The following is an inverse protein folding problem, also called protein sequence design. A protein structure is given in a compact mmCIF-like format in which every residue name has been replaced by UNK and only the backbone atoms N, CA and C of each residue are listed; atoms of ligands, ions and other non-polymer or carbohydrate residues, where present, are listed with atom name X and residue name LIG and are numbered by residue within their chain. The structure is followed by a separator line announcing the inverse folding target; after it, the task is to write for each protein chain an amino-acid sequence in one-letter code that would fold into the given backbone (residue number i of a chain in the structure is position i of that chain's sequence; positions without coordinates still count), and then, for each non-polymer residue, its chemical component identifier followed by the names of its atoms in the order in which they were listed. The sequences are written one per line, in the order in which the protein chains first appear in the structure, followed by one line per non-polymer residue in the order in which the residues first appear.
data_IF_408752029971
#
_entry.id   IF_408752029971
#
_cell.length_a   1.000
_cell.length_b   1.000
_cell.length_c   1.000
_cell.angle_alpha   90.00
_cell.angle_beta   90.00
_cell.angle_gamma   90.00
#
_symmetry.space_group_name_H-M   'P 1'
#
loop_
_entity.id
_entity.type
_entity.pdbx_description
1 polymer ?
#
# COMPACT_ATOMS: atom_id res chain seq x y z
N UNK A 1 9.09 19.56 -55.26
CA UNK A 1 8.42 18.37 -56.07
C UNK A 1 8.93 17.25 -54.71
N UNK A 2 8.26 16.56 -54.19
CA UNK A 2 8.73 15.25 -53.52
C UNK A 2 9.76 14.34 -54.52
N UNK A 3 10.94 13.92 -53.62
CA UNK A 3 12.16 12.81 -54.45
C UNK A 3 11.25 11.17 -54.59
N UNK A 4 11.72 10.57 -56.19
CA UNK A 4 10.85 9.77 -56.21
C UNK A 4 11.31 8.73 -55.15
N UNK A 5 12.46 8.45 -53.91
CA UNK A 5 12.87 7.83 -53.08
C UNK A 5 11.48 8.28 -51.85
N UNK A 6 10.73 9.49 -51.54
CA UNK A 6 10.17 10.00 -50.60
C UNK A 6 8.85 9.43 -51.14
N UNK A 7 8.55 8.84 -52.52
CA UNK A 7 7.20 8.51 -53.27
C UNK A 7 7.06 7.85 -53.01
N UNK A 8 8.16 6.57 -52.98
CA UNK A 8 8.53 5.00 -52.93
C UNK A 8 8.14 5.14 -51.44
N UNK A 9 8.52 5.70 -50.23
CA UNK A 9 8.56 5.39 -49.28
C UNK A 9 6.96 5.44 -48.69
N UNK A 10 6.51 6.78 -49.05
CA UNK A 10 5.11 6.63 -49.14
C UNK A 10 3.65 5.11 -49.19
N UNK A 11 4.37 5.15 -50.17
CA UNK A 11 3.94 4.00 -51.11
C UNK A 11 3.72 2.64 -49.83
N UNK A 12 4.67 2.62 -49.93
CA UNK A 12 4.82 1.35 -48.77
C UNK A 12 4.21 1.78 -47.73
N UNK A 13 4.37 2.85 -46.78
CA UNK A 13 3.17 2.96 -45.99
C UNK A 13 2.35 2.69 -46.13
N UNK A 14 1.73 3.31 -46.98
CA UNK A 14 0.19 2.99 -47.57
C UNK A 14 -0.14 1.47 -47.22
N UNK A 15 0.50 0.81 -48.27
CA UNK A 15 0.61 -0.76 -48.32
C UNK A 15 0.32 -1.12 -46.77
N UNK A 16 1.55 -0.80 -45.86
CA UNK A 16 1.34 -1.13 -44.77
C UNK A 16 0.10 -1.14 -43.94
N UNK A 17 -0.23 0.48 -43.69
CA UNK A 17 -1.60 0.49 -43.61
C UNK A 17 -2.59 -0.29 -43.82
N UNK A 18 -2.80 -0.39 -45.15
CA UNK A 18 -3.94 -1.09 -46.01
C UNK A 18 -3.83 -2.69 -45.21
N UNK A 19 -2.56 -3.26 -44.99
CA UNK A 19 -2.68 -4.62 -44.94
C UNK A 19 -3.15 -4.54 -42.87
N UNK A 20 -2.63 -3.72 -42.17
CA UNK A 20 -3.41 -3.32 -41.25
C UNK A 20 -4.88 -3.23 -41.06
N UNK A 21 -5.45 -2.69 -42.18
CA UNK A 21 -6.31 -2.51 -41.76
C UNK A 21 -7.65 -3.50 -42.39
N UNK A 22 -7.00 -4.39 -43.82
CA UNK A 22 -7.27 -5.73 -43.99
C UNK A 22 -7.51 -7.10 -43.08
N UNK A 23 -6.12 -7.08 -41.92
CA UNK A 23 -5.81 -8.31 -41.43
C UNK A 23 -6.97 -8.72 -40.26
N UNK A 24 -6.86 -9.86 -40.15
CA UNK A 24 -7.53 -10.50 -39.42
C UNK A 24 -6.74 -11.03 -37.95
N UNK A 25 -7.30 -11.49 -37.21
CA UNK A 25 -6.46 -11.50 -35.31
C UNK A 25 -4.92 -12.49 -35.68
N UNK A 26 -5.24 -13.44 -36.88
CA UNK A 26 -3.62 -13.92 -36.45
C UNK A 26 -2.74 -12.83 -37.25
N UNK A 27 -2.65 -12.57 -38.71
CA UNK A 27 -2.10 -11.35 -38.99
C UNK A 27 -2.15 -10.37 -38.39
N UNK A 28 -2.81 -9.49 -37.46
CA UNK A 28 -2.37 -8.40 -36.76
C UNK A 28 -1.51 -9.04 -35.85
N UNK A 29 -1.33 -9.82 -35.03
CA UNK A 29 -0.96 -10.51 -34.21
C UNK A 29 0.74 -10.06 -34.75
N UNK A 30 0.70 -11.07 -35.49
CA UNK A 30 2.04 -10.83 -36.82
C UNK A 30 2.86 -9.70 -37.22
N UNK A 31 2.13 -8.66 -37.69
CA UNK A 31 2.01 -7.33 -37.74
C UNK A 31 2.09 -6.55 -36.31
N UNK A 32 1.69 -7.16 -34.92
CA UNK A 32 2.79 -6.25 -33.61
C UNK A 32 3.63 -7.10 -33.78
N UNK A 33 3.69 -8.19 -33.74
CA UNK A 33 4.93 -8.67 -32.87
C UNK A 33 6.34 -7.97 -34.28
N UNK A 34 6.20 -8.13 -35.23
CA UNK A 34 7.41 -7.38 -36.28
C UNK A 34 7.53 -5.72 -36.21
N UNK A 35 6.33 -4.91 -35.83
CA UNK A 35 6.49 -3.33 -35.27
C UNK A 35 7.13 -3.51 -33.79
N UNK A 36 6.90 -4.02 -33.01
CA UNK A 36 7.17 -4.20 -31.15
C UNK A 36 8.73 -4.87 -31.50
N UNK A 37 9.09 -5.74 -32.61
CA UNK A 37 10.73 -6.42 -32.58
C UNK A 37 11.46 -5.11 -33.23
N UNK A 38 10.96 -4.54 -34.21
CA UNK A 38 11.61 -3.32 -35.11
C UNK A 38 11.57 -1.92 -34.30
N UNK A 39 10.62 -1.42 -33.43
CA UNK A 39 10.40 -0.41 -33.29
C UNK A 39 11.22 0.13 -31.73
N UNK A 40 10.77 -0.80 -30.78
CA UNK A 40 11.35 -0.90 -29.12
C UNK A 40 12.52 0.01 -29.31
N UNK A 41 12.37 0.97 -28.12
CA UNK A 41 13.54 2.01 -28.24
C UNK A 41 14.00 3.14 -29.02
N UNK A 42 12.83 3.34 -30.26
CA UNK A 42 13.55 4.02 -31.26
C UNK A 42 12.80 6.02 -30.50
N UNK A 43 13.45 6.94 -30.88
CA UNK A 43 12.75 8.18 -30.82
C UNK A 43 11.42 8.31 -31.48
N UNK A 44 10.93 9.54 -31.93
CA UNK A 44 9.66 10.05 -32.29
C UNK A 44 10.80 10.05 -33.83
N UNK A 45 11.67 11.00 -34.06
CA UNK A 45 12.67 11.34 -35.41
C UNK A 45 12.66 10.35 -36.08
N UNK A 46 13.00 8.91 -35.94
CA UNK A 46 13.35 7.89 -36.06
C UNK A 46 12.72 7.19 -36.20
N UNK A 47 11.06 6.97 -35.74
CA UNK A 47 9.98 6.30 -35.78
C UNK A 47 9.26 7.46 -37.00
N UNK A 48 9.24 8.69 -37.41
CA UNK A 48 8.52 9.49 -38.50
C UNK A 48 9.70 9.10 -39.67
N UNK A 49 11.03 8.89 -39.63
CA UNK A 49 11.83 8.32 -40.80
C UNK A 49 11.37 7.40 -41.14
N UNK A 50 11.02 6.32 -40.50
CA UNK A 50 10.60 4.47 -40.94
C UNK A 50 9.17 5.02 -41.31
N UNK A 51 8.21 5.80 -40.31
CA UNK A 51 6.61 5.81 -41.44
C UNK A 51 6.78 6.96 -42.29
N UNK A 52 7.52 7.43 -42.97
CA UNK A 52 7.69 8.53 -43.97
C UNK A 52 6.43 9.52 -43.55
N UNK A 53 6.69 9.89 -41.91
CA UNK A 53 6.12 11.35 -41.58
C UNK A 53 4.57 10.77 -40.91
N UNK A 54 4.55 9.60 -41.44
CA UNK A 54 3.26 9.09 -41.17
C UNK A 54 3.20 7.96 -39.95
N UNK A 55 3.67 8.01 -38.91
CA UNK A 55 4.08 7.25 -37.33
C UNK A 55 2.75 7.21 -36.69
N UNK A 56 2.05 8.56 -36.85
CA UNK A 56 0.87 8.95 -35.75
C UNK A 56 -0.38 8.01 -36.93
N UNK A 57 -0.30 7.92 -38.03
CA UNK A 57 -1.26 7.36 -38.39
C UNK A 57 -1.70 5.65 -38.20
N UNK A 58 -0.23 5.53 -37.89
CA UNK A 58 -0.44 4.14 -37.07
C UNK A 58 -0.80 3.84 -35.85
N UNK A 59 -0.20 5.28 -34.82
CA UNK A 59 -1.07 4.91 -33.68
C UNK A 59 -2.59 4.91 -33.59
N UNK A 60 -2.96 6.40 -34.49
CA UNK A 60 -4.43 6.47 -34.65
C UNK A 60 -4.83 5.04 -34.50
N UNK A 61 -4.78 4.26 -35.78
CA UNK A 61 -5.32 3.14 -35.76
C UNK A 61 -5.37 2.01 -34.89
N UNK A 62 -3.88 1.79 -34.01
CA UNK A 62 -4.09 1.11 -32.98
C UNK A 62 -4.99 1.56 -31.73
N UNK A 63 -5.04 2.93 -31.69
CA UNK A 63 -5.81 3.13 -30.58
C UNK A 63 -7.34 2.94 -31.03
N UNK A 64 -7.63 3.41 -32.00
CA UNK A 64 -8.75 2.82 -32.99
C UNK A 64 -9.62 1.29 -32.63
N UNK A 65 -8.64 0.73 -32.91
CA UNK A 65 -8.32 -0.92 -32.53
C UNK A 65 -8.44 -1.20 -31.44
N UNK A 66 -8.06 -0.82 -30.39
CA UNK A 66 -8.17 -0.86 -28.99
C UNK A 66 -9.41 -0.46 -28.31
N UNK A 67 -9.92 1.10 -29.08
CA UNK A 67 -11.11 1.09 -27.99
C UNK A 67 -12.45 0.19 -28.53
N UNK A 68 -12.08 -0.56 -29.80
CA UNK A 68 -13.01 -1.26 -30.20
C UNK A 68 -13.27 -2.61 -29.60
N UNK A 69 -12.18 -3.27 -29.71
CA UNK A 69 -11.89 -4.79 -28.90
C UNK A 69 -11.33 -5.30 -27.33
N UNK A 70 -11.16 -4.11 -26.65
CA UNK A 70 -10.73 -4.05 -24.90
C UNK A 70 -11.07 -4.63 -24.73
N UNK A 71 -12.80 -4.91 -24.85
CA UNK A 71 -13.89 -6.10 -23.75
C UNK A 71 -14.00 -7.18 -24.56
N UNK A 72 -13.16 -7.44 -25.75
CA UNK A 72 -13.58 -8.68 -26.14
C UNK A 72 -12.35 -9.32 -26.48
N UNK A 73 -11.50 -8.75 -27.14
CA UNK A 73 -10.23 -9.91 -27.52
C UNK A 73 -9.20 -10.07 -26.81
N UNK A 74 -8.71 -11.53 -27.06
CA UNK A 74 -7.40 -11.62 -27.15
C UNK A 74 -6.10 -11.47 -26.96
N UNK A 75 -5.85 -10.66 -27.43
CA UNK A 75 -4.01 -9.83 -27.96
C UNK A 75 -4.00 -8.48 -27.48
N UNK A 76 -4.89 -8.19 -26.84
CA UNK A 76 -4.53 -6.34 -25.60
C UNK A 76 -3.22 -6.89 -25.36
N UNK A 77 -2.64 -7.18 -24.81
CA UNK A 77 -1.10 -7.26 -24.54
C UNK A 77 -0.24 -6.55 -25.63
N UNK A 78 0.03 -7.39 -26.85
CA UNK A 78 0.94 -6.46 -28.02
C UNK A 78 0.31 -5.81 -28.18
N UNK A 79 -1.36 -5.11 -28.33
CA UNK A 79 -1.22 -3.49 -29.24
C UNK A 79 -1.14 -2.63 -27.51
N UNK A 80 -0.96 -3.10 -26.63
CA UNK A 80 -0.70 -2.15 -25.32
C UNK A 80 0.73 -1.95 -26.01
N UNK A 81 1.50 -3.04 -26.08
CA UNK A 81 3.27 -2.81 -26.05
C UNK A 81 3.11 -1.92 -27.32
N UNK A 82 2.47 -1.73 -28.78
CA UNK A 82 2.42 -1.50 -29.89
C UNK A 82 2.21 -0.40 -29.58
N UNK A 83 1.24 0.30 -28.60
CA UNK A 83 1.17 1.77 -28.16
C UNK A 83 2.23 2.13 -27.51
N UNK A 84 2.88 1.25 -26.67
CA UNK A 84 4.06 1.99 -25.79
C UNK A 84 5.47 2.04 -26.13
N UNK A 85 5.57 1.64 -27.62
CA UNK A 85 6.69 2.74 -28.73
C UNK A 85 6.37 3.60 -28.72
N UNK A 86 5.29 4.40 -29.33
CA UNK A 86 5.04 5.47 -29.40
C UNK A 86 5.00 5.99 -28.22
N UNK A 87 4.33 6.03 -26.84
CA UNK A 87 4.18 6.74 -25.84
C UNK A 87 5.40 6.90 -25.11
N UNK A 88 6.80 5.72 -25.09
CA UNK A 88 7.94 5.97 -24.83
C UNK A 88 9.20 6.43 -25.54
N UNK A 89 8.54 7.18 -26.74
CA UNK A 89 9.77 7.26 -28.20
C UNK A 89 10.29 8.46 -27.42
N UNK A 90 11.58 8.57 -27.57
CA UNK A 90 12.31 10.45 -26.76
C UNK A 90 11.54 11.49 -27.88
N UNK A 91 11.45 12.28 -27.25
CA UNK A 91 10.93 13.45 -27.79
C UNK A 91 9.39 14.00 -28.74
N UNK A 92 8.89 12.31 -28.35
CA UNK A 92 7.60 11.88 -28.96
C UNK A 92 6.52 12.62 -27.98
N UNK A 93 6.23 13.63 -27.65
CA UNK A 93 5.27 14.00 -26.78
C UNK A 93 3.83 14.36 -27.44
N UNK A 94 3.93 14.35 -28.89
CA UNK A 94 2.78 14.57 -29.62
C UNK A 94 2.28 13.57 -29.64
N UNK A 95 2.99 12.06 -29.45
CA UNK A 95 2.11 10.28 -29.76
C UNK A 95 1.13 10.43 -27.81
N UNK A 96 1.81 11.33 -27.01
CA UNK A 96 0.99 10.42 -25.94
C UNK A 96 0.00 11.94 -26.19
N UNK A 97 0.24 13.21 -26.81
CA UNK A 97 -1.14 14.27 -26.47
C UNK A 97 -2.07 13.49 -28.14
N UNK A 98 -1.78 12.72 -28.70
CA UNK A 98 -2.99 12.44 -29.90
C UNK A 98 -3.32 11.12 -29.19
N UNK A 99 -3.01 10.37 -28.26
CA UNK A 99 -3.31 9.09 -27.73
C UNK A 99 -4.37 9.57 -26.74
N UNK A 100 -3.95 10.81 -25.76
CA UNK A 100 -4.85 11.24 -24.73
C UNK A 100 -6.55 11.81 -25.64
N UNK A 101 -6.35 12.39 -26.57
CA UNK A 101 -7.39 13.36 -27.84
C UNK A 101 -8.35 12.05 -28.23
N UNK A 102 -7.77 10.59 -28.12
CA UNK A 102 -8.45 9.38 -28.59
C UNK A 102 -8.94 8.81 -27.17
N UNK A 103 -8.98 9.72 -26.10
CA UNK A 103 -9.92 9.02 -24.82
C UNK A 103 -8.91 8.23 -24.10
N UNK A 104 -7.50 7.71 -24.24
CA UNK A 104 -6.66 6.62 -23.99
C UNK A 104 -6.03 6.59 -23.02
N UNK A 105 -6.55 7.57 -21.86
CA UNK A 105 -6.48 7.06 -19.93
C UNK A 105 -8.09 6.62 -19.92
N UNK A 106 -8.91 6.25 -20.15
CA UNK A 106 -10.19 6.18 -20.24
C UNK A 106 -10.12 4.38 -20.61
N UNK A 107 -9.62 4.60 -21.67
CA UNK A 107 -9.76 2.66 -22.16
C UNK A 107 -8.60 1.98 -21.11
N UNK A 108 -7.67 2.61 -20.79
CA UNK A 108 -6.78 2.00 -20.34
C UNK A 108 -7.18 1.98 -18.88
N UNK A 109 -7.68 2.65 -18.16
CA UNK A 109 -8.95 2.18 -16.39
C UNK A 109 -9.84 1.48 -16.28
N UNK A 110 -10.52 1.70 -18.14
CA UNK A 110 -11.23 0.39 -17.91
C UNK A 110 -10.58 -1.17 -18.43
N UNK A 111 -9.65 -1.10 -18.97
CA UNK A 111 -8.88 -2.77 -19.32
C UNK A 111 -8.64 -2.79 -17.89
N UNK A 112 -8.06 -1.75 -16.54
CA UNK A 112 -7.36 -2.66 -15.35
C UNK A 112 -8.83 -3.36 -14.94
N UNK A 113 -10.25 -2.71 -14.79
CA UNK A 113 -11.21 -3.19 -14.13
C UNK A 113 -11.74 -4.63 -14.77
N UNK A 114 -11.53 -5.03 -15.71
CA UNK A 114 -12.03 -6.14 -16.76
C UNK A 114 -11.94 -7.24 -16.27
N UNK A 115 -12.50 -8.30 -14.94
CA UNK A 115 -12.12 -9.22 -15.07
C UNK A 115 -11.74 -10.79 -15.85
N UNK A 116 -12.15 -10.24 -17.01
CA UNK A 116 -11.54 -11.86 -17.91
C UNK A 116 -10.49 -11.41 -18.32
N UNK A 117 -9.87 -10.66 -18.56
CA UNK A 117 -8.66 -10.12 -18.92
C UNK A 117 -7.62 -10.20 -17.66
N UNK A 118 -6.81 -11.03 -18.61
CA UNK A 118 -4.96 -11.19 -18.17
C UNK A 118 -4.44 -10.51 -17.14
N UNK A 119 -3.73 -10.97 -16.30
CA UNK A 119 -3.16 -9.68 -15.69
C UNK A 119 -1.53 -9.31 -16.25
N UNK A 120 -1.07 -9.74 -17.31
CA UNK A 120 -0.72 -9.30 -18.20
C UNK A 120 -0.96 -8.26 -19.07
N UNK A 121 -2.10 -8.36 -19.45
CA UNK A 121 -2.90 -7.45 -20.66
C UNK A 121 -3.27 -6.14 -19.39
N UNK A 122 -3.62 -6.44 -17.94
CA UNK A 122 -3.71 -5.35 -16.79
C UNK A 122 -2.32 -4.50 -16.67
N UNK A 123 -0.86 -5.23 -16.27
CA UNK A 123 0.37 -4.78 -16.52
C UNK A 123 0.55 -3.80 -17.74
N UNK A 124 0.36 -4.17 -18.86
CA UNK A 124 0.99 -3.33 -20.06
C UNK A 124 -0.07 -1.97 -20.07
N UNK A 125 -1.35 -2.35 -19.85
CA UNK A 125 -2.04 -0.97 -19.72
C UNK A 125 -1.72 -0.49 -18.19
N UNK A 126 -1.11 -0.55 -16.77
CA UNK A 126 -0.48 0.38 -15.74
C UNK A 126 0.83 0.66 -16.50
N UNK A 127 1.55 0.00 -17.51
CA UNK A 127 2.79 1.08 -17.91
C UNK A 127 2.55 1.86 -18.68
N UNK A 128 1.45 2.12 -19.50
CA UNK A 128 1.19 3.08 -20.32
C UNK A 128 0.59 3.89 -19.57
N UNK A 129 -0.12 3.74 -18.71
CA UNK A 129 -0.31 5.12 -17.96
C UNK A 129 1.05 5.72 -16.87
N UNK A 130 2.14 4.74 -16.84
CA UNK A 130 3.16 5.64 -16.09
C UNK A 130 4.26 5.89 -17.00
N UNK A 131 3.88 6.40 -18.51
CA UNK A 131 4.37 6.47 -19.78
C UNK A 131 3.75 7.79 -19.94
N UNK A 132 2.37 7.81 -19.47
CA UNK A 132 1.62 9.09 -19.48
C UNK A 132 2.07 10.15 -18.34
N UNK A 133 2.01 9.52 -17.07
CA UNK A 133 2.30 10.40 -15.99
C UNK A 133 3.59 10.76 -15.89
N UNK A 134 4.59 10.23 -16.49
CA UNK A 134 5.81 10.73 -16.74
C UNK A 134 5.87 11.63 -17.43
N UNK A 135 5.42 11.61 -18.33
CA UNK A 135 4.99 13.64 -19.45
C UNK A 135 5.42 14.40 -18.76
N UNK A 136 4.26 14.44 -17.43
CA UNK A 136 4.75 15.62 -16.47
C UNK A 136 3.02 16.06 -15.75
N UNK A 137 3.59 16.78 -14.67
CA UNK A 137 1.76 16.94 -13.83
C UNK A 137 0.81 17.09 -14.66
N UNK A 138 0.54 18.15 -15.60
CA UNK A 138 -1.20 18.24 -16.30
C UNK A 138 -1.33 16.38 -16.77
N UNK A 139 -0.67 15.54 -17.27
CA UNK A 139 -0.99 14.40 -17.40
C UNK A 139 -0.97 13.35 -15.89
N UNK A 140 -0.48 13.68 -15.24
CA UNK A 140 -0.74 12.80 -13.70
C UNK A 140 -1.90 13.45 -13.08
N UNK A 141 -2.67 14.93 -13.38
CA UNK A 141 -3.89 15.44 -13.13
C UNK A 141 -4.69 14.77 -13.91
N UNK A 142 -4.72 13.91 -15.03
CA UNK A 142 -5.83 13.73 -15.65
C UNK A 142 -6.27 12.79 -15.36
N UNK A 143 -5.36 11.56 -14.99
CA UNK A 143 -5.32 10.45 -14.56
C UNK A 143 -6.09 10.10 -13.15
N UNK A 144 -5.74 11.44 -12.84
CA UNK A 144 -5.73 11.11 -10.97
C UNK A 144 -7.86 11.98 -11.68
N UNK A 145 -8.06 12.91 -12.44
CA UNK A 145 -9.51 13.21 -12.78
C UNK A 145 -10.29 11.96 -12.98
N UNK A 146 -9.81 11.21 -14.14
CA UNK A 146 -10.39 10.14 -14.68
C UNK A 146 -10.51 9.13 -13.79
N UNK A 147 -10.82 9.40 -12.33
CA UNK A 147 -10.52 7.70 -11.54
C UNK A 147 -9.79 7.17 -11.62
N UNK A 148 -8.63 7.52 -11.87
CA UNK A 148 -7.18 7.28 -12.07
C UNK A 148 -7.19 5.91 -10.43
N UNK A 149 -6.77 6.92 -9.28
CA UNK A 149 -6.43 6.43 -7.92
C UNK A 149 -7.33 5.35 -7.51
N UNK A 150 -8.65 5.44 -7.68
CA UNK A 150 -9.98 4.40 -7.46
C UNK A 150 -9.62 3.10 -8.54
N UNK A 151 -9.21 3.18 -9.29
CA UNK A 151 -9.15 2.45 -10.49
C UNK A 151 -7.42 1.15 -10.24
N UNK A 152 -6.95 1.82 -10.08
CA UNK A 152 -5.89 1.88 -9.36
C UNK A 152 -5.15 0.79 -7.96
N UNK A 153 -5.98 1.85 -6.66
CA UNK A 153 -6.32 1.21 -5.41
C UNK A 153 -7.06 -0.25 -5.55
N UNK A 154 -7.88 -0.20 -6.45
CA UNK A 154 -8.77 -1.58 -6.52
C UNK A 154 -7.82 -2.60 -7.34
N UNK A 155 -7.03 -2.45 -8.16
CA UNK A 155 -6.46 -3.20 -8.87
C UNK A 155 -4.86 -3.62 -8.09
N UNK A 156 -4.50 -3.26 -7.11
CA UNK A 156 -3.62 -3.19 -5.84
C UNK A 156 -4.23 -4.08 -4.87
N UNK A 157 -5.68 -3.95 -4.85
CA UNK A 157 -6.22 -4.46 -3.80
C UNK A 157 -6.79 -6.06 -4.31
N UNK A 158 -7.13 -6.22 -5.62
CA UNK A 158 -7.68 -7.52 -5.78
C UNK A 158 -6.82 -8.10 -6.63
N UNK A 159 -5.50 -7.75 -7.46
CA UNK A 159 -5.04 -8.55 -8.89
C UNK A 159 -4.39 -9.42 -8.08
N UNK A 160 -4.03 -10.77 -8.32
CA UNK A 160 -3.45 -12.37 -8.18
C UNK A 160 -1.79 -12.35 -8.25
N UNK A 161 -1.48 -11.31 -8.95
CA UNK A 161 -0.09 -11.06 -10.21
C UNK A 161 0.48 -10.27 -9.03
N UNK A 162 1.96 -10.36 -8.11
CA UNK A 162 3.11 -9.59 -7.46
C UNK A 162 3.25 -8.96 -8.52
N UNK A 163 3.43 -9.01 -9.77
CA UNK A 163 4.44 -7.75 -10.42
C UNK A 163 3.11 -6.86 -10.86
N UNK A 164 1.92 -7.21 -11.30
CA UNK A 164 0.70 -5.91 -11.35
C UNK A 164 0.91 -4.66 -10.22
N UNK A 165 0.60 -5.50 -9.40
CA UNK A 165 0.49 -5.00 -7.78
C UNK A 165 2.08 -3.67 -7.72
N UNK A 166 3.14 -4.44 -8.09
CA UNK A 166 3.94 -3.51 -8.61
C UNK A 166 4.29 -2.02 -9.49
N UNK A 167 4.04 -2.77 -10.60
CA UNK A 167 3.52 -2.11 -11.03
C UNK A 167 2.83 -0.55 -11.02
N UNK A 168 1.85 -1.02 -10.06
CA UNK A 168 0.66 -0.30 -9.84
C UNK A 168 0.84 0.58 -8.44
N UNK A 169 2.26 -0.01 -8.03
CA UNK A 169 2.43 0.64 -6.49
C UNK A 169 3.39 1.97 -6.86
N UNK A 170 4.33 1.59 -7.95
CA UNK A 170 5.22 2.52 -9.16
C UNK A 170 4.38 4.14 -8.94
N UNK A 171 3.62 3.70 -10.25
CA UNK A 171 2.37 4.44 -10.53
C UNK A 171 1.46 5.32 -9.09
N UNK A 172 1.68 4.66 -8.17
CA UNK A 172 0.49 5.24 -7.19
C UNK A 172 1.43 6.22 -6.58
N UNK A 173 2.66 5.71 -6.28
CA UNK A 173 4.04 7.16 -5.73
C UNK A 173 4.21 7.81 -6.51
N UNK A 174 4.29 7.92 -8.04
CA UNK A 174 4.26 8.94 -8.68
C UNK A 174 3.06 10.08 -9.09
N UNK A 175 2.25 9.10 -8.60
CA UNK A 175 0.98 10.07 -9.01
C UNK A 175 0.80 10.76 -7.41
N UNK A 176 1.09 10.32 -6.91
CA UNK A 176 1.30 11.07 -5.41
C UNK A 176 2.89 12.34 -5.59
N UNK A 177 3.87 12.16 -5.97
CA UNK A 177 4.95 12.92 -6.48
C UNK A 177 4.66 14.06 -7.19
N UNK A 178 5.02 15.43 -6.73
CA UNK A 178 5.11 16.26 -7.81
C UNK A 178 3.85 16.72 -8.27
N UNK A 179 2.39 16.01 -7.06
CA UNK A 179 1.42 16.44 -7.85
C UNK A 179 0.54 17.03 -6.53
N UNK A 180 0.42 17.94 -6.22
CA UNK A 180 0.21 18.48 -4.51
C UNK A 180 -1.49 18.57 -4.79
N UNK A 181 -2.35 19.09 -5.97
CA UNK A 181 -3.74 18.98 -6.09
C UNK A 181 -4.30 17.74 -5.55
N UNK A 182 -3.67 16.24 -5.93
CA UNK A 182 -4.25 14.76 -5.78
C UNK A 182 -3.51 14.06 -5.07
N UNK A 183 -2.58 14.84 -4.22
CA UNK A 183 -1.88 13.66 -3.05
C UNK A 183 -2.51 13.35 -2.24
N UNK A 184 -3.37 14.87 -1.70
CA UNK A 184 -4.53 13.95 -0.67
C UNK A 184 -5.27 12.65 -1.20
N UNK A 185 -5.50 12.83 -2.85
CA UNK A 185 -6.97 11.43 -2.85
C UNK A 185 -5.84 10.29 -3.30
N UNK A 186 -4.50 10.60 -3.42
CA UNK A 186 -3.74 9.12 -3.61
C UNK A 186 -3.44 8.62 -2.54
N UNK A 187 -3.05 9.70 -1.43
CA UNK A 187 -2.91 8.92 -0.27
C UNK A 187 -4.35 8.36 0.52
N UNK A 188 -5.42 8.56 0.29
CA UNK A 188 -6.57 8.48 0.84
C UNK A 188 -6.98 7.56 -0.21
N UNK A 189 -6.90 6.80 -1.48
CA UNK A 189 -6.92 5.50 -1.85
C UNK A 189 -6.15 4.57 -1.46
N UNK A 190 -5.09 4.71 -1.31
CA UNK A 190 -3.90 3.90 -0.37
C UNK A 190 -4.22 3.41 0.79
N UNK A 191 -4.94 3.93 1.47
CA UNK A 191 -5.84 3.78 3.36
C UNK A 191 -6.87 3.32 2.84
N UNK A 192 -7.48 2.89 1.95
CA UNK A 192 -8.66 2.08 1.28
C UNK A 192 -7.94 1.23 0.87
N UNK A 193 -6.60 0.22 0.38
CA UNK A 193 -6.39 -0.82 0.34
C UNK A 193 -5.53 -1.27 1.42
N UNK A 194 -5.50 -0.57 2.07
CA UNK A 194 -5.17 -1.56 3.40
C UNK A 194 -6.38 -2.76 4.19
N UNK A 195 -7.89 -1.94 4.22
CA UNK A 195 -8.69 -3.69 4.78
C UNK A 195 -8.91 -4.52 3.65
N UNK A 196 -8.17 -4.59 2.59
CA UNK A 196 -7.92 -5.70 1.74
C UNK A 196 -7.51 -7.11 1.95
N UNK A 197 -7.70 -8.18 1.92
CA UNK A 197 -7.27 -9.11 1.37
C UNK A 197 -6.25 -10.38 1.28
N UNK A 198 -5.19 -9.13 0.46
CA UNK A 198 -3.99 -9.20 -0.21
C UNK A 198 -2.68 -9.08 0.56
N UNK A 199 -1.88 -9.56 1.34
CA UNK A 199 -0.98 -9.18 2.06
C UNK A 199 -0.06 -8.21 1.62
N UNK A 200 0.69 -9.06 0.25
CA UNK A 200 1.24 -8.02 -0.43
C UNK A 200 0.86 -6.78 -1.35
N UNK A 201 -0.89 -6.50 -1.36
CA UNK A 201 -1.14 -5.35 -1.85
C UNK A 201 -1.36 -4.04 -0.28
N UNK A 202 -1.84 -5.06 0.73
CA UNK A 202 -1.40 -4.12 1.96
C UNK A 202 -0.07 -3.75 2.38
N UNK A 203 1.39 -4.44 2.10
CA UNK A 203 2.47 -3.91 2.43
C UNK A 203 2.85 -3.08 1.23
N UNK A 204 2.45 -3.02 -0.21
CA UNK A 204 2.71 -2.20 -0.81
C UNK A 204 1.98 -1.04 -0.83
N UNK A 205 0.91 -0.57 -0.01
CA UNK A 205 0.21 0.56 0.02
C UNK A 205 0.85 1.28 1.48
N UNK A 206 1.23 0.37 2.21
CA UNK A 206 1.88 1.01 3.89
C UNK A 206 3.30 1.75 3.13
N UNK A 207 3.96 1.12 2.39
CA UNK A 207 5.45 1.82 1.37
C UNK A 207 5.33 2.53 1.25
N UNK A 208 4.79 2.95 0.08
CA UNK A 208 3.80 4.31 -0.16
C UNK A 208 3.15 5.10 0.69
N UNK A 209 2.21 4.87 1.49
CA UNK A 209 2.15 5.54 2.40
C UNK A 209 2.87 6.38 3.25
N UNK A 210 4.14 5.95 3.54
CA UNK A 210 5.13 5.80 4.17
C UNK A 210 6.04 7.05 3.31
N UNK A 211 6.29 6.35 2.01
CA UNK A 211 7.30 7.39 1.22
C UNK A 211 6.57 8.68 1.14
N UNK A 212 5.43 8.61 1.12
CA UNK A 212 4.51 9.79 0.71
C UNK A 212 4.34 10.69 2.06
N UNK A 213 4.63 10.22 3.17
CA UNK A 213 4.60 11.14 4.53
C UNK A 213 5.70 12.15 4.40
N UNK A 214 6.89 11.79 4.06
CA UNK A 214 8.08 12.28 3.34
C UNK A 214 7.60 14.35 2.89
N UNK A 215 6.68 13.90 1.83
CA UNK A 215 6.21 15.23 0.99
C UNK A 215 5.25 15.75 1.87
N UNK A 216 3.99 15.17 2.65
CA UNK A 216 2.66 15.38 2.79
C UNK A 216 3.07 16.73 3.96
N UNK A 217 4.08 16.42 4.87
CA UNK A 217 4.08 17.42 6.33
C UNK A 217 3.17 16.69 6.89
N UNK A 218 2.23 17.29 7.66
CA UNK A 218 1.09 16.79 8.58
C UNK A 218 0.33 15.60 8.30
N UNK A 219 0.34 14.38 8.70
CA UNK A 219 -0.53 13.57 8.59
C UNK A 219 -1.76 13.39 8.70
N UNK A 220 -2.80 13.31 7.81
CA UNK A 220 -4.08 13.00 7.45
C UNK A 220 -5.09 12.53 8.77
N UNK A 221 -5.50 12.43 9.73
CA UNK A 221 -6.53 12.36 10.46
C UNK A 221 -7.15 10.62 10.31
N UNK A 222 -7.28 10.79 8.52
CA UNK A 222 -7.63 9.67 8.22
C UNK A 222 -6.97 8.44 8.48
N UNK A 223 -5.53 8.41 8.47
CA UNK A 223 -4.62 7.38 8.79
C UNK A 223 -4.86 6.84 9.55
N UNK A 224 -5.33 7.09 10.70
CA UNK A 224 -5.53 6.58 12.24
C UNK A 224 -6.38 5.56 12.56
N UNK A 225 -7.52 5.43 12.03
CA UNK A 225 -8.43 3.89 12.00
C UNK A 225 -7.76 2.78 11.12
N UNK A 226 -7.32 2.85 9.67
CA UNK A 226 -6.84 1.77 9.02
C UNK A 226 -5.71 1.52 9.25
N UNK A 227 -4.23 2.48 9.92
CA UNK A 227 -3.37 1.90 10.20
C UNK A 227 -3.58 0.97 11.79
N UNK A 228 -4.43 1.45 12.49
CA UNK A 228 -4.25 0.77 13.92
C UNK A 228 -5.21 -0.64 13.49
N UNK A 229 -6.40 -0.50 12.48
CA UNK A 229 -6.80 -2.14 12.11
C UNK A 229 -5.72 -2.92 11.42
N UNK A 230 -4.96 -2.64 10.29
CA UNK A 230 -4.06 -3.41 9.65
C UNK A 230 -2.61 -3.90 10.89
N UNK A 231 -2.73 -3.73 12.15
CA UNK A 231 -1.47 -3.89 13.11
C UNK A 231 -2.32 -5.84 13.47
N UNK A 232 -3.97 -5.45 13.37
CA UNK A 232 -4.13 -7.23 13.50
C UNK A 232 -4.19 -7.98 12.03
N UNK A 233 -3.02 -7.23 10.93
CA UNK A 233 -3.08 -8.73 10.35
C UNK A 233 -1.89 -9.79 10.58
N UNK A 234 -2.16 -11.25 9.99
CA UNK A 234 -1.17 -12.43 10.42
C UNK A 234 0.06 -12.11 9.84
N UNK A 235 0.12 -11.41 8.86
CA UNK A 235 1.16 -11.32 7.82
C UNK A 235 2.53 -10.52 8.67
N UNK A 236 3.60 -11.05 8.33
CA UNK A 236 5.33 -10.24 9.12
C UNK A 236 5.68 -8.84 7.94
N UNK A 237 5.15 -9.19 6.91
CA UNK A 237 5.43 -8.17 6.09
C UNK A 237 4.55 -6.61 5.94
N UNK A 238 3.78 -6.90 6.18
CA UNK A 238 2.72 -5.64 6.66
C UNK A 238 2.89 -4.98 7.92
N UNK A 239 2.75 -6.28 9.16
CA UNK A 239 3.31 -5.76 10.22
C UNK A 239 4.50 -4.85 10.25
N UNK A 240 5.98 -5.38 9.77
CA UNK A 240 6.74 -4.72 9.53
C UNK A 240 6.76 -3.23 8.99
N UNK A 241 5.65 -3.19 8.13
CA UNK A 241 5.46 -2.07 7.23
C UNK A 241 4.46 -0.68 8.13
N UNK A 242 3.41 -1.69 9.19
CA UNK A 242 2.72 -0.83 9.52
C UNK A 242 3.52 -0.12 11.06
N UNK A 243 4.76 -0.60 11.30
CA UNK A 243 5.42 -0.20 12.22
C UNK A 243 6.27 0.78 11.82
N UNK A 244 6.81 0.77 10.41
CA UNK A 244 7.71 1.40 10.01
C UNK A 244 6.72 3.23 9.55
N UNK A 245 5.71 2.47 9.09
CA UNK A 245 4.48 4.17 9.12
C UNK A 245 4.28 4.76 10.43
N UNK A 246 4.18 3.66 11.12
CA UNK A 246 4.00 4.61 12.76
C UNK A 246 4.96 5.55 13.21
N UNK A 247 6.11 4.56 13.15
CA UNK A 247 7.56 5.55 13.56
C UNK A 247 7.38 6.64 12.64
N UNK A 248 7.38 6.95 11.39
CA UNK A 248 7.28 7.96 10.79
C UNK A 248 6.61 8.56 11.03
N UNK A 249 5.11 8.65 10.97
CA UNK A 249 3.82 9.85 11.71
C UNK A 249 4.58 10.31 12.98
N UNK A 250 4.82 9.58 14.00
CA UNK A 250 5.46 10.20 15.09
C UNK A 250 6.63 11.02 15.03
N UNK A 251 7.35 10.77 14.36
CA UNK A 251 8.54 11.71 14.00
C UNK A 251 7.96 12.78 13.32
N UNK A 252 7.14 12.96 12.73
CA UNK A 252 6.41 14.01 11.85
C UNK A 252 4.92 14.67 12.33
N UNK A 253 5.05 14.79 13.78
CA UNK A 253 3.82 15.13 14.13
C UNK A 253 2.57 14.65 13.64
N UNK A 254 2.58 12.86 14.65
CA UNK A 254 1.39 12.33 14.51
C UNK A 254 0.19 12.99 14.80
N UNK A 255 -0.91 12.30 14.13
CA UNK A 255 -2.40 12.54 14.22
C UNK A 255 -2.53 12.58 16.04
N UNK A 256 -3.13 13.48 16.62
CA UNK A 256 -3.49 13.19 17.98
C UNK A 256 -3.98 12.00 18.80
N UNK A 257 -4.99 11.33 17.67
CA UNK A 257 -5.54 10.19 18.08
C UNK A 257 -5.19 9.11 18.08
N UNK A 258 -3.31 8.88 17.33
CA UNK A 258 -2.79 7.66 17.22
C UNK A 258 -2.10 7.16 18.40
N UNK A 259 -1.69 7.74 18.84
CA UNK A 259 -0.82 6.93 20.46
C UNK A 259 -1.92 6.45 21.56
N UNK A 260 -3.35 7.47 21.34
CA UNK A 260 -4.21 7.24 22.38
C UNK A 260 -4.90 5.51 21.93
N UNK A 261 -5.54 6.08 20.43
CA UNK A 261 -5.71 4.53 19.81
C UNK A 261 -4.79 3.46 19.27
N UNK A 262 -3.75 3.50 19.78
CA UNK A 262 -2.69 2.40 20.06
C UNK A 262 -2.81 2.38 21.30
N UNK A 263 -2.90 2.65 22.14
CA UNK A 263 -3.06 2.66 23.62
C UNK A 263 -4.34 1.93 23.72
N UNK A 264 -5.03 2.09 23.35
CA UNK A 264 -7.16 1.47 23.64
C UNK A 264 -6.48 -0.12 22.66
N UNK A 265 -5.55 -0.37 21.65
CA UNK A 265 -5.42 -1.78 21.30
C UNK A 265 -4.91 -2.58 22.41
N UNK A 266 -4.15 -2.26 23.80
CA UNK A 266 -3.92 -2.67 24.52
C UNK A 266 -4.54 -3.32 25.61
N UNK A 267 -5.94 -3.04 25.50
CA UNK A 267 -7.05 -3.43 26.79
C UNK A 267 -7.83 -3.90 25.44
N UNK A 268 -8.33 -5.27 25.51
CA UNK A 268 -8.73 -6.00 24.73
C UNK A 268 -10.25 -5.72 24.67
N UNK A 269 -11.08 -5.90 23.11
CA UNK A 269 -12.66 -5.22 23.05
C UNK A 269 -13.06 -6.71 23.93
N UNK A 270 -13.55 -6.04 25.57
CA UNK A 270 -14.89 -6.59 26.03
C UNK A 270 -14.75 -8.65 26.19
N UNK A 271 -13.76 -9.30 27.10
CA UNK A 271 -14.48 -10.08 27.55
C UNK A 271 -15.78 -9.74 28.19
N UNK A 272 -16.65 -10.31 27.53
CA UNK A 272 -17.95 -11.17 27.59
C UNK A 272 -17.55 -12.11 28.52
N UNK A 273 -18.43 -12.76 29.32
CA UNK A 273 -17.96 -13.42 30.82
C UNK A 273 -18.48 -15.03 29.04
N UNK A 274 -17.61 -15.68 28.83
CA UNK A 274 -18.01 -16.98 27.94
C UNK A 274 -18.66 -18.30 29.46
N UNK A 275 -19.97 -18.21 29.02
CA UNK A 275 -20.60 -19.35 29.26
C UNK A 275 -19.26 -20.63 29.35
N UNK A 276 -18.78 -21.16 29.93
CA UNK A 276 -18.29 -22.68 29.62
C UNK A 276 -19.02 -23.55 29.31
N UNK A 277 -18.97 -23.84 28.00
CA UNK A 277 -18.87 -24.90 27.02
C UNK A 277 -18.33 -26.16 26.69
N UNK A 278 -17.62 -26.89 27.20
CA UNK A 278 -16.47 -27.99 27.18
C UNK A 278 -16.36 -28.32 25.61
N UNK A 279 -16.98 -27.88 24.85
CA UNK A 279 -16.65 -28.93 23.39
C UNK A 279 -16.32 -28.20 22.30
N UNK A 280 -15.06 -26.95 22.83
CA UNK A 280 -15.04 -26.64 21.54
C UNK A 280 -13.34 -26.46 21.28
N UNK A 281 -12.99 -26.89 19.76
CA UNK A 281 -11.89 -27.19 19.53
C UNK A 281 -10.55 -25.94 20.04
N UNK A 282 -9.50 -26.06 19.63
CA UNK A 282 -8.20 -24.87 20.49
C UNK A 282 -8.38 -23.63 19.43
N UNK A 283 -8.66 -22.62 20.59
CA UNK A 283 -8.18 -21.29 19.81
C UNK A 283 -8.28 -20.44 19.04
N UNK A 284 -9.26 -20.30 18.12
CA UNK A 284 -8.96 -19.17 17.05
C UNK A 284 -8.70 -18.20 17.69
N UNK A 285 -7.20 -17.70 16.82
CA UNK A 285 -6.38 -16.53 17.50
C UNK A 285 -7.46 -15.37 16.91
N UNK A 286 -8.23 -14.39 17.82
CA UNK A 286 -8.74 -13.97 17.14
C UNK A 286 -7.72 -12.54 16.83
N UNK A 287 -8.23 -11.58 15.58
CA UNK A 287 -7.85 -11.01 14.91
C UNK A 287 -7.71 -9.85 16.02
N UNK A 288 -8.49 -9.29 17.58
CA UNK A 288 -8.24 -8.44 18.34
C UNK A 288 -6.68 -9.03 18.85
N UNK A 289 -6.38 -9.76 19.62
CA UNK A 289 -5.59 -10.55 20.07
C UNK A 289 -3.54 -10.52 19.44
N UNK A 290 -3.93 -10.64 18.04
CA UNK A 290 -2.88 -10.44 17.33
C UNK A 290 -2.58 -9.05 17.23
N UNK A 291 -3.83 -8.02 17.39
CA UNK A 291 -3.81 -6.45 17.17
C UNK A 291 -3.23 -5.80 18.76
N UNK A 292 -3.71 -6.61 19.85
CA UNK A 292 -2.95 -6.80 21.09
C UNK A 292 -1.25 -6.53 20.76
N UNK A 293 -1.00 -7.82 20.56
CA UNK A 293 0.40 -7.90 20.60
C UNK A 293 1.24 -6.76 19.78
N UNK A 294 0.72 -6.99 18.79
CA UNK A 294 1.40 -5.87 17.64
C UNK A 294 1.51 -4.33 18.27
N UNK A 295 0.05 -3.96 19.36
CA UNK A 295 0.13 -2.99 19.68
C UNK A 295 1.31 -2.59 20.68
N UNK A 296 1.62 -3.65 21.15
CA UNK A 296 2.28 -4.09 22.53
C UNK A 296 3.80 -3.63 22.08
N UNK A 297 3.91 -4.32 21.17
CA UNK A 297 5.68 -4.36 20.23
C UNK A 297 5.64 -3.22 19.31
N UNK A 298 4.58 -2.45 19.28
CA UNK A 298 5.17 -0.76 19.00
C UNK A 298 5.00 0.03 19.87
N UNK A 299 4.25 -0.17 20.70
CA UNK A 299 4.36 1.05 21.93
C UNK A 299 5.56 0.34 22.33
N UNK A 300 6.47 -0.61 22.60
CA UNK A 300 7.96 -0.53 22.96
C UNK A 300 9.03 -0.22 22.00
N UNK A 301 8.56 0.33 20.97
CA UNK A 301 9.77 0.61 20.27
C UNK A 301 9.63 2.02 20.00
N UNK A 302 8.37 2.32 19.91
CA UNK A 302 7.98 3.82 19.63
C UNK A 302 8.57 4.86 21.36
N UNK A 303 8.25 4.12 22.73
CA UNK A 303 8.77 4.57 23.76
C UNK A 303 10.50 4.17 23.64
N UNK A 304 10.92 3.66 22.67
CA UNK A 304 12.21 3.57 22.83
C UNK A 304 13.35 4.60 22.06
N UNK A 305 12.34 5.07 20.88
CA UNK A 305 12.92 6.38 19.99
C UNK A 305 12.47 7.46 20.23
N UNK A 306 12.27 7.82 21.07
CA UNK A 306 11.75 8.96 22.04
C UNK A 306 11.11 9.22 23.49
N UNK A 307 11.68 9.97 24.34
CA UNK A 307 11.81 10.08 25.49
C UNK A 307 10.34 10.44 25.57
N UNK A 308 10.06 11.93 24.73
CA UNK A 308 8.58 12.69 25.09
C UNK A 308 7.82 11.97 24.53
N UNK A 309 7.55 10.40 23.70
CA UNK A 309 6.42 10.13 23.34
C UNK A 309 6.42 8.79 24.40
N UNK A 310 7.43 8.36 24.90
CA UNK A 310 7.80 7.69 26.40
C UNK A 310 6.58 8.12 27.67
N UNK A 311 7.05 10.16 27.54
CA UNK A 311 6.18 10.24 28.36
C UNK A 311 4.84 10.50 28.60
N UNK A 312 4.09 10.77 27.16
CA UNK A 312 3.12 10.88 26.63
C UNK A 312 2.16 9.45 26.62
N UNK A 313 3.21 8.36 26.53
CA UNK A 313 2.43 7.30 26.42
C UNK A 313 2.12 6.69 28.37
N UNK A 314 2.98 6.93 29.04
CA UNK A 314 2.91 6.91 30.12
C UNK A 314 1.64 8.10 30.91
N UNK A 315 1.39 8.93 30.20
CA UNK A 315 0.16 9.93 30.62
C UNK A 315 -0.81 9.30 29.85
N UNK A 316 -1.32 8.68 28.57
CA UNK A 316 -2.47 7.54 28.11
C UNK A 316 -2.40 6.48 29.11
N UNK A 317 -2.22 5.98 30.19
CA UNK A 317 -1.99 4.58 30.61
C UNK A 317 -1.23 3.48 30.05
N UNK A 318 -0.36 3.47 29.14
CA UNK A 318 0.27 2.36 28.79
C UNK A 318 0.38 1.66 29.73
N UNK A 319 0.92 1.89 30.94
CA UNK A 319 1.76 0.97 31.28
C UNK A 319 0.66 0.31 32.03
N UNK A 320 -0.83 0.25 32.33
CA UNK A 320 -2.14 -0.73 32.66
C UNK A 320 -2.41 -1.16 31.56
N UNK A 321 -1.97 -0.90 30.27
CA UNK A 321 -2.79 -1.67 28.90
C UNK A 321 -1.85 -2.62 28.79
N UNK A 322 -0.49 -2.51 29.00
CA UNK A 322 0.75 -3.45 28.90
C UNK A 322 0.55 -4.93 30.38
N UNK A 323 0.10 -3.88 31.48
CA UNK A 323 -0.09 -5.28 32.57
C UNK A 323 -1.39 -6.33 32.00
N UNK A 324 -2.66 -5.56 31.14
CA UNK A 324 -3.43 -6.14 30.79
C UNK A 324 -3.23 -7.26 29.75
N UNK A 325 -2.08 -6.75 28.52
CA UNK A 325 -1.65 -7.69 27.61
C UNK A 325 -0.96 -8.60 28.43
N UNK A 326 -0.03 -8.24 29.32
CA UNK A 326 0.58 -9.53 30.22
C UNK A 326 -0.14 -10.71 30.62
N UNK A 327 -1.19 -10.15 31.14
CA UNK A 327 -2.09 -11.07 31.48
C UNK A 327 -3.12 -11.78 30.96
N UNK A 328 -2.68 -11.77 29.15
CA UNK A 328 -3.81 -11.74 28.61
C UNK A 328 -3.25 -13.39 28.18
N UNK A 329 -3.96 -14.66 28.68
CA UNK A 329 -3.53 -16.19 28.83
C UNK A 329 -3.78 -16.85 27.64
N UNK A 330 -4.63 -16.16 27.09
CA UNK A 330 -5.61 -16.85 25.59
C UNK A 330 -4.10 -16.49 24.08
N UNK A 331 -3.18 -15.64 24.14
CA UNK A 331 -2.44 -15.32 23.45
C UNK A 331 -1.17 -14.93 23.76
N UNK A 332 0.25 -16.12 23.88
CA UNK A 332 1.48 -15.88 24.28
C UNK A 332 2.27 -14.63 23.87
N UNK A 333 1.94 -14.33 22.72
CA UNK A 333 2.96 -13.62 21.81
C UNK A 333 1.93 -12.07 22.40
N UNK A 334 0.94 -11.86 22.76
CA UNK A 334 0.95 -10.51 23.71
C UNK A 334 1.30 -10.71 24.81
N UNK A 335 1.45 -12.05 25.40
CA UNK A 335 2.33 -11.70 26.75
C UNK A 335 3.64 -11.43 26.54
N UNK A 336 4.30 -11.74 26.03
CA UNK A 336 6.05 -11.65 25.30
C UNK A 336 6.24 -10.05 25.22
N UNK A 337 5.29 -9.45 24.09
CA UNK A 337 5.35 -8.14 23.64
C UNK A 337 5.33 -6.95 24.78
N UNK A 338 4.01 -7.42 25.49
CA UNK A 338 3.80 -6.49 26.42
C UNK A 338 4.56 -6.27 27.54
N UNK A 339 5.42 -7.19 27.85
CA UNK A 339 6.50 -7.85 29.04
C UNK A 339 7.93 -7.32 28.67
N UNK A 340 7.90 -7.19 27.57
CA UNK A 340 9.11 -6.92 26.92
C UNK A 340 8.92 -5.16 26.88
N UNK A 341 8.07 -4.69 26.80
CA UNK A 341 8.09 -3.32 25.97
C UNK A 341 7.54 -2.47 28.11
N UNK A 342 7.11 -3.28 28.61
CA UNK A 342 6.98 -2.77 30.27
C UNK A 342 8.02 -3.13 30.66
N UNK A 343 9.05 -4.21 30.40
CA UNK A 343 10.55 -3.86 31.26
C UNK A 343 11.36 -2.28 31.20
N UNK A 344 10.84 -2.32 29.55
CA UNK A 344 11.42 -0.69 28.97
C UNK A 344 11.33 0.59 29.95
N UNK A 345 9.93 0.84 29.79
CA UNK A 345 9.44 1.45 31.39
C UNK A 345 9.90 1.62 32.49
N UNK A 346 9.80 0.69 33.24
CA UNK A 346 10.04 -0.03 34.52
C UNK A 346 11.65 0.27 34.72
N UNK A 347 12.51 0.01 33.70
CA UNK A 347 13.75 0.33 33.88
C UNK A 347 14.01 2.05 33.65
N UNK A 348 13.34 2.85 33.38
CA UNK A 348 13.69 4.02 32.47
C UNK A 348 12.76 4.59 33.40
N UNK A 349 11.88 4.92 33.71
CA UNK A 349 10.81 5.43 34.97
C UNK A 349 10.78 4.50 36.11
N UNK A 350 11.40 5.35 37.28
CA UNK A 350 11.70 4.95 39.04
C UNK A 350 9.83 4.80 39.13
N UNK A 351 9.15 5.93 39.06
CA UNK A 351 8.04 6.04 39.25
C UNK A 351 6.88 4.62 38.88
N UNK A 352 7.37 4.39 37.29
CA UNK A 352 6.21 3.10 36.67
C UNK A 352 7.28 2.02 37.25
N UNK A 353 8.77 1.58 38.11
CA UNK A 353 9.16 0.81 38.42
C UNK A 353 8.16 0.43 40.10
N UNK A 354 7.85 1.70 40.71
CA UNK A 354 6.85 1.62 41.89
C UNK A 354 5.60 1.32 41.95
N UNK A 355 5.07 1.89 40.73
CA UNK A 355 3.53 1.41 40.67
C UNK A 355 3.44 0.01 39.80
N UNK A 356 4.36 -0.41 39.11
CA UNK A 356 4.78 -2.07 38.56
C UNK A 356 4.37 -3.09 40.29
N UNK A 357 5.44 -2.64 40.90
CA UNK A 357 5.82 -3.18 42.29
C UNK A 357 4.60 -3.32 43.07
N UNK A 358 4.14 -1.96 42.87
CA UNK A 358 2.99 -2.14 44.26
C UNK A 358 1.65 -2.95 43.64
N UNK A 359 1.51 -3.02 42.21
CA UNK A 359 0.11 -3.74 41.78
C UNK A 359 0.50 -4.70 41.69
N UNK A 360 1.76 -5.63 41.21
CA UNK A 360 2.11 -7.32 40.94
C UNK A 360 2.26 -7.61 42.28
N UNK A 361 2.78 -6.94 43.03
CA UNK A 361 3.45 -7.63 44.36
C UNK A 361 4.67 -8.17 44.11
N UNK A 362 5.25 -8.06 45.67
CA UNK A 362 7.06 -8.17 45.33
C UNK A 362 7.35 -9.55 44.82
N UNK A 363 7.01 -10.18 45.47
CA UNK A 363 7.35 -11.72 43.94
C UNK A 363 7.36 -11.73 42.81
N UNK A 364 6.12 -11.92 42.11
CA UNK A 364 5.99 -11.36 41.10
C UNK A 364 6.75 -10.40 40.32
N UNK A 365 6.83 -9.21 41.01
CA UNK A 365 7.73 -8.46 40.53
C UNK A 365 9.02 -8.52 40.39
N UNK A 366 10.04 -9.80 41.71
CA UNK A 366 11.18 -9.72 41.63
C UNK A 366 11.27 -11.06 40.18
N UNK A 367 10.35 -12.17 39.73
CA UNK A 367 10.21 -12.54 39.30
C UNK A 367 10.96 -11.85 37.53
N UNK A 368 9.80 -10.79 37.38
CA UNK A 368 9.81 -9.67 36.44
C UNK A 368 10.82 -9.70 35.85
N UNK A 369 11.81 -8.87 36.85
CA UNK A 369 12.33 -8.31 36.86
C UNK A 369 14.19 -9.40 37.17
N UNK A 370 13.87 -10.27 37.27
CA UNK A 370 14.68 -11.23 36.76
C UNK A 370 14.99 -12.24 35.09
N UNK A 371 14.04 -12.02 35.04
CA UNK A 371 12.82 -12.69 33.47
C UNK A 371 12.23 -12.68 32.60
N UNK A 372 12.53 -11.28 32.64
CA UNK A 372 11.47 -10.25 31.63
C UNK A 372 10.66 -11.11 30.15
N UNK A 373 11.35 -11.72 29.88
CA UNK A 373 10.95 -12.30 28.66
C UNK A 373 9.94 -14.59 28.67
N UNK A 374 10.07 -14.25 30.17
CA UNK A 374 9.44 -15.55 30.25
C UNK A 374 8.69 -15.77 31.69
N UNK A 375 8.59 -14.90 32.80
CA UNK A 375 7.79 -14.71 33.93
C UNK A 375 6.65 -14.83 33.74
N UNK A 376 5.72 -14.05 32.76
CA UNK A 376 4.17 -14.38 32.26
C UNK A 376 3.94 -15.81 32.49
N UNK A 377 4.82 -16.74 31.83
CA UNK A 377 4.55 -18.65 31.82
C UNK A 377 4.54 -18.61 32.79
N UNK A 378 4.17 -18.22 33.91
CA UNK A 378 3.90 -18.53 35.55
C UNK A 378 2.80 -17.73 36.57
N UNK A 379 2.14 -17.12 35.42
CA UNK A 379 0.71 -16.24 35.70
C UNK A 379 -0.02 -17.45 36.06
N UNK A 380 -0.82 -17.63 36.78
CA UNK A 380 -1.85 -18.10 36.78
C UNK A 380 -3.35 -17.21 36.76
N UNK A 381 -4.99 -17.95 35.99
CA UNK A 381 -5.80 -17.27 36.64
C UNK A 381 -6.08 -15.87 36.77
N UNK A 382 -5.96 -16.02 38.59
CA UNK A 382 -6.04 -15.19 39.50
C UNK A 382 -5.41 -13.96 39.02
N UNK A 383 -3.81 -14.26 39.33
CA UNK A 383 -3.26 -13.18 38.81
C UNK A 383 -2.77 -12.54 37.32
N UNK A 384 -3.91 -12.95 36.37
CA UNK A 384 -3.73 -12.40 35.17
C UNK A 384 -5.20 -11.30 35.68
N UNK A 385 -6.45 -11.67 36.13
CA UNK A 385 -7.04 -11.14 36.00
C UNK A 385 -7.06 -9.80 37.38
N UNK A 386 -6.15 -9.83 38.06
CA UNK A 386 -5.16 -9.27 39.12
C UNK A 386 -5.02 -7.61 38.26
N UNK A 387 -3.96 -8.74 37.33
CA UNK A 387 -3.15 -7.66 36.18
C UNK A 387 -3.95 -6.63 35.12
N UNK A 388 -5.16 -7.67 34.83
CA UNK A 388 -6.00 -6.51 34.13
C UNK A 388 -7.15 -6.08 35.02
N UNK A 389 -7.49 -6.03 36.43
CA UNK A 389 -8.52 -4.96 37.23
C UNK A 389 -7.33 -3.94 37.97
N UNK A 390 -6.09 -4.12 38.14
CA UNK A 390 -5.04 -3.24 39.12
C UNK A 390 -5.11 -1.90 37.67
N UNK A 391 -6.12 -1.03 37.84
CA UNK A 391 -5.73 0.50 37.89
C UNK A 391 -4.37 1.10 37.88
N UNK A 392 -3.17 0.88 37.18
CA UNK A 392 -2.02 1.62 37.28
C UNK A 392 -2.43 2.85 37.48
N UNK A 393 -2.71 4.06 38.69
CA UNK A 393 -2.82 5.36 38.39
C UNK A 393 -1.49 6.07 38.02
N UNK A 394 -1.77 6.83 36.90
CA UNK A 394 -0.88 7.82 36.47
C UNK A 394 -0.96 9.28 37.95
N UNK A 395 0.62 9.76 38.35
CA UNK A 395 0.13 10.76 39.45
C UNK A 395 -1.02 11.87 38.49
N UNK A 396 -1.70 12.22 39.97
CA UNK A 396 -2.49 13.39 39.48
C UNK A 396 -1.68 15.07 40.35
N UNK A 397 -0.01 14.52 40.38
CA UNK A 397 1.14 15.52 40.55
C UNK A 397 1.82 15.78 39.60
N UNK A 398 1.20 16.09 38.66
CA UNK A 398 1.90 17.50 37.60
C UNK A 398 1.25 18.44 37.43
N UNK A 399 1.30 19.37 38.60
CA UNK A 399 0.97 20.61 38.15
C UNK A 399 1.88 21.53 38.67
#
# INVERSE_FOLDING_TARGET
MTSVKEQEAIKKLMVFLQEWDNARRVARNHILDNFIRSNNGKTEPELELEFSQGASLFLARLAAWLRLTYMHSTCISKLLKSIGVFLSAASGRRYVIEFLELGGVLMLLEILGLNHLKEEDKKEAVKLLQLIADAGRKYKELICESYGVQSLAKLLATSSSAEVQDEVQILLDSLGRGNPKYQNQVYSGLLAVLPCGSPHGQQLALQTLRSMQDVLGEAPPAVVTPLLAVLGSAHPAVHYEAVQLLLTLVSRRAPPALLPGLVALLTAPGTEPRAEDPALCPTEQTPAHIQQAAAAKAVGILAKESAEVAEELIQLKVVHGLMVAVGNLDYPLSQRNASISLEYFVRTYPFVEECVRKAVGHTLFQLFKDCPETWYTKIDRVQAEELASNLVDSPEDMA
#
